data_IF_450669121587
#
_entry.id   IF_450669121587
#
_cell.length_a   1.000
_cell.length_b   1.000
_cell.length_c   1.000
_cell.angle_alpha   90.00
_cell.angle_beta   90.00
_cell.angle_gamma   90.00
#
_symmetry.space_group_name_H-M   'P 1'
#
loop_
_entity.id
_entity.type
_entity.pdbx_description
1 polymer ?
#
# COMPACT_ATOMS: atom_id res chain seq x y z
N UNK A 1 -15.54 -3.92 0.37
CA UNK A 1 -15.29 -2.48 -0.78
C UNK A 1 -14.45 -1.99 -1.60
N UNK A 2 -14.40 -1.19 -1.94
CA UNK A 2 -13.63 -0.83 -3.37
C UNK A 2 -12.32 0.28 -2.93
N UNK A 3 -11.02 -0.50 -4.01
CA UNK A 3 -9.82 0.01 -3.51
C UNK A 3 -9.02 0.80 -4.70
N UNK A 4 -8.23 1.60 -4.65
CA UNK A 4 -8.28 2.77 -5.87
C UNK A 4 -6.17 2.69 -5.08
N UNK A 5 -6.23 2.94 -6.49
CA UNK A 5 -4.16 3.45 -6.55
C UNK A 5 -3.84 4.25 -7.79
N UNK A 6 -3.26 5.44 -7.18
CA UNK A 6 -2.63 6.61 -8.01
C UNK A 6 -1.05 5.51 -8.70
N UNK A 7 -0.66 5.85 -10.00
CA UNK A 7 0.00 5.87 -10.20
C UNK A 7 0.83 7.40 -11.11
N UNK A 8 2.05 6.98 -10.45
CA UNK A 8 3.13 8.93 -11.24
C UNK A 8 3.43 8.45 -12.65
N UNK A 9 3.66 6.97 -13.12
CA UNK A 9 4.45 6.83 -14.30
C UNK A 9 3.96 6.08 -15.63
N UNK A 10 2.79 6.26 -15.63
CA UNK A 10 2.19 5.28 -16.74
C UNK A 10 1.44 5.62 -17.78
N UNK A 11 2.75 6.18 -18.55
CA UNK A 11 2.17 6.34 -20.34
C UNK A 11 1.39 5.14 -21.29
N UNK A 12 2.53 4.01 -21.00
CA UNK A 12 1.88 2.78 -21.70
C UNK A 12 0.54 1.96 -21.01
N UNK A 13 0.73 2.47 -19.61
CA UNK A 13 -0.96 1.57 -18.64
C UNK A 13 -2.12 1.56 -19.27
N UNK A 14 -2.50 0.44 -19.31
CA UNK A 14 -3.87 0.14 -19.89
C UNK A 14 -4.91 -0.73 -18.73
N UNK A 15 -6.08 -0.58 -18.92
CA UNK A 15 -6.67 -1.48 -18.36
C UNK A 15 -6.57 -3.35 -18.06
N UNK A 16 -6.69 -3.78 -17.39
CA UNK A 16 -6.07 -5.20 -17.65
C UNK A 16 -4.92 -5.65 -15.99
N UNK A 17 -4.78 -7.02 -16.49
CA UNK A 17 -4.14 -7.50 -15.30
C UNK A 17 -2.42 -7.00 -15.61
N UNK A 18 -2.36 -6.80 -14.09
CA UNK A 18 -0.92 -6.29 -13.29
C UNK A 18 -0.08 -7.53 -13.07
N UNK A 19 1.46 -7.41 -12.90
CA UNK A 19 2.06 -8.47 -12.39
C UNK A 19 2.34 -7.72 -10.94
N UNK A 20 2.26 -7.89 -9.83
CA UNK A 20 3.02 -7.43 -8.33
C UNK A 20 4.45 -7.45 -8.26
N UNK A 21 5.21 -6.52 -9.09
CA UNK A 21 7.08 -6.10 -9.23
C UNK A 21 8.09 -6.36 -8.10
N UNK A 22 7.09 -5.92 -6.91
CA UNK A 22 7.58 -5.84 -5.89
C UNK A 22 8.08 -7.04 -4.88
N UNK A 23 7.53 -8.19 -5.64
CA UNK A 23 7.72 -9.37 -5.50
C UNK A 23 9.79 -9.77 -5.77
N UNK A 24 9.67 -9.35 -6.62
CA UNK A 24 10.97 -9.67 -7.56
C UNK A 24 12.05 -8.42 -7.35
N UNK A 25 11.48 -7.37 -7.03
CA UNK A 25 12.32 -5.92 -7.07
C UNK A 25 11.47 -5.25 -6.07
N UNK A 26 11.83 -5.41 -4.82
CA UNK A 26 11.51 -4.88 -3.47
C UNK A 26 11.56 -3.29 -3.57
N UNK A 27 10.52 -2.68 -3.42
CA UNK A 27 10.05 -0.96 -3.47
C UNK A 27 11.26 -0.32 -2.93
N UNK A 28 11.39 0.71 -2.64
CA UNK A 28 13.07 1.40 -2.58
C UNK A 28 12.54 2.52 -1.70
N UNK A 29 12.28 2.64 -0.35
CA UNK A 29 11.47 3.84 0.63
C UNK A 29 11.94 5.07 -0.13
N UNK A 30 11.28 5.99 -0.38
CA UNK A 30 11.34 7.28 -0.60
C UNK A 30 11.32 8.17 0.41
N UNK A 31 10.53 8.46 1.21
CA UNK A 31 10.50 8.89 2.19
C UNK A 31 10.07 8.34 3.69
N UNK A 32 10.98 7.38 3.75
CA UNK A 32 11.08 6.49 5.11
C UNK A 32 12.82 6.36 5.03
N UNK A 33 13.36 6.73 6.31
CA UNK A 33 15.04 6.15 6.65
C UNK A 33 14.88 4.64 6.30
N UNK A 34 15.85 3.74 5.48
CA UNK A 34 15.80 2.28 5.05
C UNK A 34 15.84 1.97 6.25
N UNK A 35 16.45 1.80 6.95
CA UNK A 35 16.57 1.07 8.49
C UNK A 35 15.10 0.95 9.01
N UNK A 36 14.51 2.27 9.10
CA UNK A 36 13.02 1.99 9.56
C UNK A 36 12.34 1.07 9.03
N UNK A 37 12.38 1.18 7.55
CA UNK A 37 11.69 0.67 6.71
C UNK A 37 12.11 -0.99 6.36
N UNK A 38 13.31 -1.39 6.64
CA UNK A 38 13.68 -3.16 7.18
C UNK A 38 13.22 -3.45 8.54
N UNK A 39 13.18 -2.82 9.24
CA UNK A 39 12.14 -2.62 10.89
C UNK A 39 11.20 -2.89 10.22
N UNK A 40 10.14 -2.17 9.64
CA UNK A 40 8.71 -2.25 9.53
C UNK A 40 8.70 -3.71 8.69
N UNK A 41 9.06 -3.88 7.82
CA UNK A 41 9.00 -5.48 7.37
C UNK A 41 9.31 -6.27 7.73
N UNK A 42 10.33 -6.45 8.52
CA UNK A 42 10.47 -7.35 10.09
C UNK A 42 9.57 -7.88 10.80
N UNK A 43 8.92 -6.72 11.50
CA UNK A 43 8.15 -7.10 12.08
C UNK A 43 6.44 -6.94 10.94
N UNK A 44 6.29 -6.43 10.19
CA UNK A 44 4.98 -7.52 9.16
C UNK A 44 5.73 -8.67 8.97
N UNK A 45 6.56 -9.19 8.79
CA UNK A 45 7.02 -10.46 8.73
C UNK A 45 6.92 -11.37 10.05
N UNK A 46 7.01 -10.90 10.66
CA UNK A 46 6.87 -11.81 12.14
C UNK A 46 5.57 -11.87 12.42
N UNK A 47 4.53 -11.16 12.42
CA UNK A 47 3.04 -10.96 12.76
C UNK A 47 2.10 -11.79 11.39
N UNK A 48 2.14 -11.30 10.64
CA UNK A 48 1.77 -12.18 9.47
C UNK A 48 2.56 -12.84 7.79
N UNK A 49 3.81 -12.92 7.86
CA UNK A 49 4.49 -13.94 6.96
C UNK A 49 4.38 -12.62 5.56
N UNK A 50 4.36 -11.34 5.85
CA UNK A 50 4.52 -10.70 4.59
C UNK A 50 5.34 -9.14 5.13
N UNK A 51 6.63 -9.05 4.04
CA UNK A 51 6.92 -7.52 3.84
C UNK A 51 6.29 -6.87 3.65
N UNK A 52 5.59 -6.03 4.04
CA UNK A 52 4.91 -5.36 3.62
C UNK A 52 5.14 -4.03 3.08
N UNK A 53 6.03 -3.28 3.72
CA UNK A 53 6.61 -2.25 2.97
C UNK A 53 7.25 -2.10 1.53
N UNK A 54 8.10 -3.44 1.88
CA UNK A 54 8.74 -4.04 0.38
C UNK A 54 8.35 -4.40 -0.69
N UNK A 55 7.32 -5.75 -0.18
CA UNK A 55 6.60 -6.31 -1.81
C UNK A 55 5.25 -6.15 -1.83
N UNK A 56 4.85 -5.68 -1.13
CA UNK A 56 2.98 -4.99 -1.55
C UNK A 56 3.20 -4.07 -2.20
N UNK A 57 2.03 -3.97 -3.03
CA UNK A 57 1.27 -2.95 -3.62
C UNK A 57 0.17 -2.10 -2.44
N UNK A 58 0.38 -0.76 -2.42
CA UNK A 58 -0.21 0.14 -1.43
C UNK A 58 -2.04 0.64 -2.94
N UNK A 59 -3.04 0.43 -1.88
CA UNK A 59 -3.96 1.32 -1.98
C UNK A 59 -5.26 1.61 -1.14
N UNK A 60 -5.87 2.72 -1.08
CA UNK A 60 -6.59 3.55 -0.40
C UNK A 60 -8.20 3.25 -0.83
N UNK A 61 -9.33 3.04 0.36
CA UNK A 61 -10.37 3.13 -0.10
C UNK A 61 -10.91 4.71 -0.55
N UNK A 62 -10.44 5.70 -0.57
CA UNK A 62 -10.45 6.79 -0.77
C UNK A 62 -10.15 7.25 -1.95
N UNK A 63 -10.75 7.24 -2.70
CA UNK A 63 -10.60 8.55 -4.31
C UNK A 63 -9.72 8.99 -4.18
N UNK A 64 -9.95 10.45 -3.61
CA UNK A 64 -9.28 11.54 -3.75
C UNK A 64 -8.14 11.40 -3.24
N UNK A 65 -7.71 10.08 -2.41
CA UNK A 65 -6.53 10.41 -1.80
C UNK A 65 -5.40 9.05 -2.80
N UNK A 66 -6.25 8.55 -3.61
CA UNK A 66 -5.49 7.79 -4.74
C UNK A 66 -5.10 8.86 -5.66
N UNK A 67 -6.38 9.68 -6.36
CA UNK A 67 -5.60 11.13 -7.29
C UNK A 67 -4.56 11.71 -7.02
N UNK A 68 -4.60 11.91 -5.69
CA UNK A 68 -3.46 12.90 -5.09
C UNK A 68 -1.90 12.02 -5.78
N UNK A 69 -1.61 10.60 -5.91
CA UNK A 69 -0.78 10.39 -6.13
C UNK A 69 0.09 10.63 -7.41
N UNK A 70 -0.82 10.83 -8.28
CA UNK A 70 -1.26 10.35 -9.60
C UNK A 70 -1.57 12.04 -10.26
N UNK A 71 -1.85 13.35 -9.65
CA UNK A 71 -2.32 14.48 -10.08
C UNK A 71 -1.41 15.44 -10.40
N UNK A 72 0.00 15.24 -10.01
CA UNK A 72 0.81 15.98 -10.39
C UNK A 72 2.14 15.40 -11.29
N UNK A 73 1.29 14.44 -12.06
CA UNK A 73 2.77 14.06 -13.41
C UNK A 73 1.93 13.93 -14.48
N UNK A 74 2.40 14.37 -15.49
CA UNK A 74 2.38 14.15 -17.14
C UNK A 74 1.41 12.57 -17.30
N UNK A 75 2.56 11.76 -16.91
CA UNK A 75 1.62 10.46 -16.82
C UNK A 75 1.17 9.54 -15.92
N UNK A 76 0.46 10.84 -15.16
CA UNK A 76 -0.34 9.88 -13.86
C UNK A 76 -1.53 9.22 -14.03
N UNK A 77 -1.87 7.88 -13.69
CA UNK A 77 -3.55 7.48 -13.70
C UNK A 77 -3.74 7.23 -12.49
N UNK A 78 -5.29 7.23 -12.57
CA UNK A 78 -5.80 7.06 -11.40
C UNK A 78 -6.65 5.48 -11.51
N UNK A 79 -6.60 4.54 -11.12
CA UNK A 79 -7.39 3.33 -11.68
C UNK A 79 -8.48 2.65 -10.13
N UNK A 80 -9.42 2.44 -10.44
CA UNK A 80 -9.81 0.98 -9.12
C UNK A 80 -9.16 -0.03 -9.74
N UNK A 81 -8.96 -1.02 -8.70
CA UNK A 81 -7.99 -2.35 -8.40
C UNK A 81 -8.87 -3.36 -7.63
N UNK A 82 -8.39 -4.48 -8.17
CA UNK A 82 -9.20 -5.58 -8.20
C UNK A 82 -8.33 -6.92 -8.27
N UNK A 83 -8.57 -7.89 -7.26
CA UNK A 83 -8.06 -8.77 -6.37
C UNK A 83 -8.24 -9.90 -6.85
N UNK A 84 -7.90 -11.31 -7.82
CA UNK A 84 -8.13 -12.25 -7.91
C UNK A 84 -6.96 -13.20 -7.03
N UNK A 85 -7.44 -14.41 -7.34
CA UNK A 85 -6.65 -15.42 -6.06
C UNK A 85 -6.34 -15.20 -5.00
N UNK A 86 -5.21 -16.17 -4.41
CA UNK A 86 -4.77 -15.67 -3.32
C UNK A 86 -3.99 -14.60 -2.93
N UNK A 87 -4.83 -13.69 -1.94
CA UNK A 87 -4.66 -12.01 -1.91
C UNK A 87 -4.26 -11.73 -0.24
N UNK A 88 -3.58 -11.38 0.31
CA UNK A 88 -3.81 -10.37 1.69
C UNK A 88 -3.81 -9.41 2.09
N UNK A 89 -4.70 -9.10 2.71
CA UNK A 89 -4.65 -7.36 2.95
C UNK A 89 -4.39 -6.84 4.31
N UNK A 90 -3.83 -5.94 4.30
CA UNK A 90 -3.16 -5.40 5.76
C UNK A 90 -3.60 -4.28 5.77
N UNK A 91 -4.24 -3.90 7.01
CA UNK A 91 -4.74 -2.34 7.38
C UNK A 91 -4.83 -2.06 8.84
N UNK A 92 -4.78 -0.91 9.12
CA UNK A 92 -4.81 -0.44 10.44
C UNK A 92 -6.14 0.64 10.24
N UNK A 93 -7.14 0.74 11.12
CA UNK A 93 -7.96 1.73 11.59
C UNK A 93 -7.13 3.11 12.51
N UNK A 94 -6.22 2.74 12.90
CA UNK A 94 -5.64 3.83 13.75
C UNK A 94 -3.78 4.86 12.71
N UNK A 95 -3.77 4.03 11.51
CA UNK A 95 -3.09 4.44 10.94
C UNK A 95 -3.27 4.50 9.65
N UNK A 96 -3.59 5.84 9.11
CA UNK A 96 -3.78 6.91 7.86
C UNK A 96 -2.79 6.39 6.61
N UNK A 97 -1.86 6.25 7.23
CA UNK A 97 -0.35 6.10 6.13
C UNK A 97 0.77 6.39 6.96
N UNK A 98 1.65 5.22 6.75
CA UNK A 98 2.46 5.06 8.04
C UNK A 98 3.52 6.20 7.52
N UNK A 99 3.59 6.42 6.40
CA UNK A 99 4.66 7.27 6.10
C UNK A 99 4.40 8.76 6.77
N UNK A 100 3.64 8.89 7.21
CA UNK A 100 3.34 10.06 8.20
C UNK A 100 3.89 9.97 9.83
N UNK A 101 3.81 8.77 9.70
CA UNK A 101 4.23 8.71 11.34
C UNK A 101 5.67 8.16 11.21
N UNK A 102 6.57 8.03 10.53
CA UNK A 102 7.65 7.62 10.48
C UNK A 102 8.91 8.46 11.45
N UNK A 103 8.70 9.61 11.24
CA UNK A 103 9.17 10.88 12.25
C UNK A 103 9.07 10.59 13.25
N UNK A 104 7.72 10.08 13.99
CA UNK A 104 6.96 10.09 15.60
C UNK A 104 8.01 8.67 15.73
N UNK A 105 7.96 7.95 15.10
CA UNK A 105 8.65 6.86 14.98
C UNK A 105 10.37 6.75 16.02
N UNK A 106 10.61 6.29 17.52
CA UNK A 106 11.64 6.36 17.81
C UNK A 106 12.82 5.78 16.47
N UNK A 107 14.28 5.82 16.62
CA UNK A 107 14.88 5.31 15.92
C UNK A 107 15.57 3.85 15.87
N UNK A 108 15.15 3.58 17.28
CA UNK A 108 15.58 1.92 17.81
C UNK A 108 14.40 1.18 17.51
N UNK A 109 15.04 -0.40 17.18
CA UNK A 109 14.00 -1.03 16.64
C UNK A 109 13.09 -1.62 17.31
N UNK A 110 13.37 -1.47 19.08
CA UNK A 110 12.38 -1.74 20.27
C UNK A 110 10.76 -0.64 19.63
N UNK A 111 11.59 0.35 19.82
CA UNK A 111 10.16 1.75 19.52
C UNK A 111 9.90 1.64 18.27
N UNK A 112 9.96 1.18 17.11
CA UNK A 112 9.56 0.73 15.90
C UNK A 112 8.42 -0.12 16.18
N UNK A 113 9.01 -1.77 16.90
CA UNK A 113 7.95 -2.59 17.28
C UNK A 113 7.11 -2.36 18.50
N UNK A 114 7.12 -1.64 19.09
CA UNK A 114 6.45 -1.24 20.06
C UNK A 114 5.38 -0.54 19.44
N UNK A 115 5.80 0.55 18.97
CA UNK A 115 4.96 1.79 17.70
C UNK A 115 3.72 1.10 17.61
N UNK A 116 4.33 -0.04 16.54
CA UNK A 116 3.99 -1.04 15.42
C UNK A 116 2.58 -1.73 16.46
N UNK A 117 2.86 -2.24 17.32
CA UNK A 117 2.27 -3.26 18.34
C UNK A 117 0.40 -2.48 18.63
N UNK A 118 1.03 -1.20 19.12
CA UNK A 118 -0.06 -0.77 19.16
C UNK A 118 -1.12 -0.17 18.66
N UNK A 119 -0.63 -0.11 16.82
CA UNK A 119 -1.55 -0.16 16.13
C UNK A 119 -2.69 -0.86 15.57
N UNK A 120 -2.80 -2.05 16.27
CA UNK A 120 -3.94 -2.97 16.10
C UNK A 120 -4.06 -3.18 14.14
N UNK A 121 -2.67 -3.43 13.37
CA UNK A 121 -2.95 -3.75 12.43
C UNK A 121 -3.35 -5.53 11.93
N UNK A 122 -4.62 -5.76 11.16
CA UNK A 122 -4.95 -6.79 10.96
C UNK A 122 -4.72 -7.47 9.43
N UNK A 123 -4.39 -8.55 9.25
CA UNK A 123 -4.96 -9.00 8.06
C UNK A 123 -5.92 -10.29 7.49
N UNK A 124 -6.73 -9.83 6.42
CA UNK A 124 -7.87 -10.13 5.90
C UNK A 124 -7.47 -10.88 4.67
N UNK A 125 -8.18 -11.86 3.49
CA UNK A 125 -8.19 -12.64 2.87
C UNK A 125 -8.78 -11.84 1.42
N UNK A 126 -10.04 -11.35 1.97
CA UNK A 126 -10.80 -10.60 0.98
C UNK A 126 -10.71 -9.00 1.47
N UNK A 127 -11.14 -8.21 0.55
CA UNK A 127 -11.32 -7.02 0.55
C UNK A 127 -12.63 -6.02 0.71
N UNK A 128 -13.38 -7.44 1.42
CA UNK A 128 -15.34 -7.36 1.67
C UNK A 128 -14.83 -7.63 3.03
N UNK A 129 -14.13 -8.03 3.72
CA UNK A 129 -13.66 -8.35 4.93
C UNK A 129 -12.96 -6.99 5.62
N UNK A 130 -12.54 -5.91 4.78
CA UNK A 130 -12.27 -4.62 5.42
C UNK A 130 -13.19 -3.70 5.84
N UNK A 131 -13.68 -3.68 7.24
CA UNK A 131 -14.89 -2.75 7.15
C UNK A 131 -14.93 -0.85 6.40
N UNK A 132 -16.19 -0.64 6.30
CA UNK A 132 -16.46 0.23 5.31
C UNK A 132 -15.80 1.64 5.44
N UNK A 133 -15.75 1.68 7.52
CA UNK A 133 -15.52 3.10 7.93
C UNK A 133 -13.90 3.16 7.87
N UNK A 134 -12.95 1.86 7.10
CA UNK A 134 -11.65 2.28 7.07
C UNK A 134 -11.27 3.28 5.89
N UNK A 135 -10.43 4.18 6.33
CA UNK A 135 -9.99 5.25 5.72
C UNK A 135 -8.06 5.16 5.36
N UNK A 136 -7.62 4.15 5.82
CA UNK A 136 -6.35 4.08 6.06
C UNK A 136 -5.86 3.24 4.40
N UNK A 137 -4.32 3.68 4.16
CA UNK A 137 -3.58 2.59 3.18
C UNK A 137 -3.59 1.65 3.92
N UNK A 138 -3.94 0.38 2.52
CA UNK A 138 -4.17 -0.96 2.80
C UNK A 138 -3.32 -1.43 1.75
N UNK A 139 -1.96 -2.09 2.39
CA UNK A 139 -1.09 -2.82 2.19
C UNK A 139 -1.25 -3.96 1.42
N UNK A 140 -1.61 -4.80 -0.10
CA UNK A 140 -1.61 -5.88 -0.51
C UNK A 140 -0.57 -6.88 -0.86
N UNK A 141 -0.68 -7.67 -0.52
CA UNK A 141 0.12 -8.88 -0.35
C UNK A 141 -0.39 -10.26 -1.62
N UNK A 142 -0.33 -9.46 -3.13
CA UNK A 142 -0.36 -10.22 -4.44
C UNK A 142 0.38 -10.79 -5.43
N UNK A 143 -0.11 -11.64 -6.16
CA UNK A 143 1.12 -11.77 -7.32
C UNK A 143 0.43 -10.87 -8.17
N UNK A 144 -0.51 -11.00 -8.59
CA UNK A 144 -1.29 -10.16 -9.97
C UNK A 144 -2.36 -9.08 -9.69
N UNK A 145 -2.86 -8.34 -9.86
CA UNK A 145 -4.15 -7.31 -9.84
C UNK A 145 -4.65 -7.28 -11.30
N UNK A 146 -5.88 -7.03 -11.11
CA UNK A 146 -6.42 -6.18 -12.37
C UNK A 146 -6.78 -4.59 -12.22
N UNK A 147 -7.09 -3.80 -12.92
CA UNK A 147 -7.35 -2.27 -12.91
C UNK A 147 -7.96 -2.11 -14.21
N UNK A 148 -9.12 -1.03 -13.53
CA UNK A 148 -9.64 -0.16 -14.84
C UNK A 148 -9.68 1.05 -14.36
N UNK A 149 -9.23 2.20 -15.01
CA UNK A 149 -8.53 3.44 -15.42
C UNK A 149 -10.26 4.47 -15.39
N UNK A 150 -10.06 5.11 -14.20
CA UNK A 150 -10.95 5.67 -14.10
C UNK A 150 -10.77 7.71 -14.76
N UNK A 151 -9.21 7.82 -14.29
CA UNK A 151 -8.93 8.65 -15.37
C UNK A 151 -7.15 9.07 -15.23
N UNK A 152 -7.17 9.54 -16.34
CA UNK A 152 -5.59 10.29 -16.96
C UNK A 152 -5.21 11.50 -16.86
N UNK A 153 -4.14 11.54 -16.72
CA UNK A 153 -3.90 13.06 -16.63
C UNK A 153 -2.92 13.00 -17.71
N UNK A 154 -2.88 14.76 -18.41
CA UNK A 154 -2.67 14.87 -19.58
C UNK A 154 -2.11 16.46 -19.19
N UNK A 155 -0.55 16.45 -19.19
CA UNK A 155 -0.19 18.02 -18.99
C UNK A 155 -0.78 19.17 -20.41
#
# INVERSE_FOLDING_TARGET
MRLYRGFSYAESLSDGVLINSYRDTPRQPVDTPILIHKIVDEWFFNNFRVKARSECIFCTPDVSEAANYSAGYSSGVLAEVFFGGESKFLYSSSVVDLNMYVYDIGPDKEDVFDWLDAQDYKMVYSHDDIPDDVVSEVMVDCKEYEISILKRWSL
#
